data_IF_962878262997
#
_entry.id   IF_962878262997
#
_cell.length_a   1.000
_cell.length_b   1.000
_cell.length_c   1.000
_cell.angle_alpha   90.00
_cell.angle_beta   90.00
_cell.angle_gamma   90.00
#
_symmetry.space_group_name_H-M   'P 1'
#
loop_
_entity.id
_entity.type
_entity.pdbx_description
1 polymer ?
#
# COMPACT_ATOMS: atom_id res chain seq x y z
N UNK A 1 10.72 34.69 -19.02
CA UNK A 1 10.64 33.97 -18.25
C UNK A 1 11.03 32.52 -18.46
N UNK A 2 12.09 32.08 -17.27
CA UNK A 2 12.05 30.97 -17.23
C UNK A 2 10.83 29.97 -16.97
N UNK A 3 10.58 29.54 -18.31
CA UNK A 3 9.58 28.71 -18.51
C UNK A 3 10.13 27.45 -17.61
N UNK A 4 9.88 27.26 -16.92
CA UNK A 4 9.77 26.01 -16.00
C UNK A 4 9.72 24.85 -16.84
N UNK A 5 10.54 24.03 -17.53
CA UNK A 5 10.19 23.30 -18.50
C UNK A 5 10.56 21.95 -17.64
N UNK A 6 10.97 21.98 -16.43
CA UNK A 6 11.46 20.64 -15.32
C UNK A 6 9.32 20.56 -15.22
N UNK A 7 8.91 19.31 -15.80
CA UNK A 7 7.80 19.12 -15.44
C UNK A 7 7.49 18.80 -13.69
N UNK A 8 8.57 18.15 -13.29
CA UNK A 8 8.39 17.66 -11.86
C UNK A 8 8.15 18.32 -10.97
N UNK A 9 8.31 20.19 -10.93
CA UNK A 9 8.17 21.02 -10.30
C UNK A 9 6.20 21.42 -10.81
N UNK A 10 5.92 20.51 -11.50
CA UNK A 10 4.45 20.94 -11.74
C UNK A 10 3.44 19.45 -11.77
N UNK A 11 4.32 18.33 -11.11
CA UNK A 11 3.17 17.43 -10.90
C UNK A 11 2.58 17.51 -9.24
N UNK A 12 1.23 17.71 -9.80
CA UNK A 12 0.88 17.10 -8.04
C UNK A 12 0.55 16.36 -7.09
N UNK A 13 1.40 16.82 -6.08
CA UNK A 13 1.55 15.46 -4.83
C UNK A 13 -0.13 15.82 -3.90
N UNK A 14 -0.49 14.83 -4.07
CA UNK A 14 -1.63 14.61 -3.39
C UNK A 14 -1.23 13.80 -2.38
N UNK A 15 -1.54 14.57 -0.92
CA UNK A 15 -1.10 14.09 0.39
C UNK A 15 -2.43 12.92 0.86
N UNK A 16 -2.24 12.06 1.07
CA UNK A 16 -3.45 11.01 1.85
C UNK A 16 -3.44 10.44 2.84
N UNK A 17 -3.67 10.96 3.72
CA UNK A 17 -4.11 10.42 5.29
C UNK A 17 -5.02 8.89 5.45
N UNK A 18 -4.67 7.82 5.10
CA UNK A 18 -5.14 6.42 5.27
C UNK A 18 -5.56 6.32 6.27
N UNK A 19 -5.65 6.88 7.79
CA UNK A 19 -6.07 7.16 9.11
C UNK A 19 -7.19 7.60 9.15
N UNK A 20 -7.63 8.39 8.06
CA UNK A 20 -9.24 8.70 7.59
C UNK A 20 -10.10 7.59 6.98
N UNK A 21 -9.36 6.77 6.47
CA UNK A 21 -10.13 5.72 5.73
C UNK A 21 -10.93 4.64 6.96
N UNK A 22 -11.71 3.54 6.36
CA UNK A 22 -11.60 1.95 6.75
C UNK A 22 -11.57 1.51 5.88
N UNK A 23 -9.97 0.71 6.29
CA UNK A 23 -9.43 -0.26 6.03
C UNK A 23 -10.35 -1.39 5.86
N UNK A 24 -10.54 -1.72 6.30
CA UNK A 24 -11.52 -3.27 6.38
C UNK A 24 -10.68 -4.01 6.79
N UNK A 25 -9.52 -3.96 7.57
CA UNK A 25 -8.48 -5.08 7.92
C UNK A 25 -8.94 -5.46 8.96
N UNK A 26 -8.23 -7.02 9.22
CA UNK A 26 -8.63 -7.94 10.59
C UNK A 26 -7.29 -7.93 10.97
N UNK A 27 -7.40 -7.86 12.58
CA UNK A 27 -6.74 -8.62 13.33
C UNK A 27 -6.11 -9.46 13.35
N UNK A 28 -5.17 -9.85 12.54
CA UNK A 28 -4.74 -10.70 12.10
C UNK A 28 -3.50 -11.83 13.60
N UNK A 29 -3.47 -12.61 13.32
CA UNK A 29 -2.54 -13.43 13.78
C UNK A 29 -0.82 -13.01 13.38
N UNK A 30 -0.01 -12.43 14.19
CA UNK A 30 0.84 -12.07 13.43
C UNK A 30 2.22 -12.98 13.03
N UNK A 31 3.20 -12.91 12.62
CA UNK A 31 4.08 -14.00 12.37
C UNK A 31 5.17 -13.99 13.49
N UNK A 32 5.42 -14.55 14.04
CA UNK A 32 6.38 -14.72 15.01
C UNK A 32 8.29 -15.17 14.35
N UNK A 33 8.11 -14.92 13.06
CA UNK A 33 9.39 -15.36 12.83
C UNK A 33 10.15 -13.96 11.71
N UNK A 34 8.96 -13.06 11.91
CA UNK A 34 9.10 -11.69 10.88
C UNK A 34 9.32 -10.86 12.48
N UNK A 35 9.70 -9.46 11.31
CA UNK A 35 9.85 -8.21 12.06
C UNK A 35 9.34 -7.59 11.36
N UNK A 36 8.12 -7.14 12.81
CA UNK A 36 7.49 -5.64 12.04
C UNK A 36 8.21 -4.70 12.24
N UNK A 37 8.03 -3.79 10.80
CA UNK A 37 8.36 -2.34 10.88
C UNK A 37 7.66 -1.41 11.53
N UNK A 38 8.60 -0.13 11.80
CA UNK A 38 7.47 0.94 12.21
C UNK A 38 6.70 1.48 11.26
N UNK A 39 5.37 2.37 11.58
CA UNK A 39 4.58 2.66 10.71
C UNK A 39 4.91 3.93 9.87
N UNK A 40 6.02 4.19 10.32
CA UNK A 40 7.00 5.50 9.48
C UNK A 40 7.25 4.79 8.43
N UNK A 41 8.13 3.45 8.77
CA UNK A 41 8.37 2.98 7.81
C UNK A 41 7.78 2.24 6.67
N UNK A 42 6.70 1.83 7.36
CA UNK A 42 5.52 1.27 6.59
C UNK A 42 4.99 2.00 4.96
N UNK A 43 4.65 3.15 5.82
CA UNK A 43 4.34 4.87 5.19
C UNK A 43 5.26 5.32 3.96
N UNK A 44 6.31 5.02 4.61
CA UNK A 44 7.70 5.44 3.17
C UNK A 44 7.57 4.33 2.33
N UNK A 45 7.70 3.11 2.57
CA UNK A 45 7.71 2.21 1.66
C UNK A 45 6.67 2.00 0.48
N UNK A 46 4.92 2.17 1.25
CA UNK A 46 3.83 2.21 0.52
C UNK A 46 3.96 3.13 -0.36
N UNK A 47 4.34 4.35 0.53
CA UNK A 47 4.91 5.89 -0.91
C UNK A 47 5.79 5.89 -1.69
N UNK A 48 6.59 5.09 -1.76
CA UNK A 48 7.32 4.82 -2.74
C UNK A 48 7.17 4.06 -3.95
N UNK A 49 6.54 3.07 -3.20
CA UNK A 49 6.22 1.68 -4.08
C UNK A 49 5.29 2.39 -5.06
N UNK A 50 4.15 2.80 -4.54
CA UNK A 50 3.60 3.51 -5.09
C UNK A 50 3.54 4.95 -6.56
N UNK A 51 4.92 5.25 -6.35
CA UNK A 51 5.46 6.62 -6.53
C UNK A 51 6.35 5.24 -8.36
N UNK A 52 6.18 4.61 -8.08
CA UNK A 52 7.22 4.07 -8.97
C UNK A 52 6.25 2.91 -10.31
N UNK A 53 6.72 2.74 -11.52
CA UNK A 53 6.58 2.00 -12.56
C UNK A 53 6.24 0.45 -11.88
N UNK A 54 5.37 -0.33 -12.15
CA UNK A 54 4.31 0.16 -12.79
C UNK A 54 3.30 0.61 -12.19
N UNK A 55 3.02 0.92 -10.98
CA UNK A 55 2.30 1.30 -9.96
C UNK A 55 1.99 2.49 -9.91
N UNK A 56 2.89 3.32 -10.70
CA UNK A 56 2.07 4.34 -11.01
C UNK A 56 1.03 4.85 -11.66
N UNK A 57 0.11 3.55 -12.50
CA UNK A 57 -0.84 3.73 -13.35
C UNK A 57 -2.25 3.54 -12.49
N UNK A 58 -1.74 3.14 -10.79
CA UNK A 58 -2.76 3.45 -9.91
C UNK A 58 -3.08 4.70 -9.65
N UNK A 59 -2.25 6.44 -9.80
CA UNK A 59 -2.59 7.20 -9.87
C UNK A 59 -3.16 8.25 -10.05
N UNK A 60 -4.00 7.36 -11.39
CA UNK A 60 -5.16 7.82 -12.07
C UNK A 60 -6.39 7.59 -11.24
N UNK A 61 -6.66 7.26 -10.60
CA UNK A 61 -7.32 7.06 -9.22
C UNK A 61 -7.24 8.39 -8.28
N UNK A 62 -6.50 8.58 -8.31
CA UNK A 62 -6.37 9.86 -7.09
C UNK A 62 -5.85 10.87 -7.80
N UNK A 63 -6.28 10.99 -8.93
CA UNK A 63 -6.33 12.40 -9.56
C UNK A 63 -4.74 13.05 -9.25
N UNK A 64 -3.63 12.75 -9.15
CA UNK A 64 -2.57 13.00 -9.26
C UNK A 64 -0.99 12.71 -9.70
N UNK A 65 -0.37 13.09 -9.72
CA UNK A 65 1.18 12.43 -11.01
C UNK A 65 2.19 12.32 -10.03
N UNK A 66 1.52 12.44 -8.31
CA UNK A 66 2.36 11.76 -7.18
C UNK A 66 1.67 11.88 -6.17
N UNK A 67 1.61 10.68 -5.07
CA UNK A 67 0.99 10.98 -3.78
C UNK A 67 2.30 10.55 -2.88
N UNK A 68 1.74 11.10 -1.56
CA UNK A 68 2.60 11.20 -0.27
C UNK A 68 1.43 10.60 0.66
N UNK A 69 1.47 9.32 1.24
CA UNK A 69 0.81 8.52 2.26
C UNK A 69 1.04 8.91 3.82
N UNK A 70 0.44 9.65 4.40
CA UNK A 70 0.57 9.97 5.75
C UNK A 70 -0.24 9.72 6.49
N UNK A 71 -0.42 10.37 8.11
CA UNK A 71 -1.02 9.79 9.22
C UNK A 71 -0.19 8.32 9.84
N UNK A 72 -1.37 7.18 9.39
CA UNK A 72 -0.85 5.90 9.86
C UNK A 72 -1.41 4.93 8.80
N UNK A 73 -0.59 3.76 8.83
CA UNK A 73 -0.90 2.76 8.00
C UNK A 73 -2.28 2.19 8.14
N UNK A 74 -3.06 1.93 7.19
CA UNK A 74 -4.63 1.55 7.07
C UNK A 74 -4.40 0.56 8.29
N UNK A 75 -5.54 0.63 9.28
CA UNK A 75 -5.86 -0.02 10.88
C UNK A 75 -5.85 -1.55 10.43
N UNK A 76 -5.18 -2.09 11.55
CA UNK A 76 -4.95 -3.95 11.49
C UNK A 76 -4.17 -4.11 10.27
N UNK A 77 -3.40 -3.43 9.50
CA UNK A 77 -2.62 -3.42 8.49
C UNK A 77 -1.02 -3.03 8.84
N UNK A 78 -0.39 -4.62 8.61
CA UNK A 78 1.64 -4.15 9.53
C UNK A 78 1.97 -4.43 8.11
N UNK A 79 3.60 -3.98 8.22
CA UNK A 79 4.44 -4.66 7.36
C UNK A 79 5.66 -5.47 8.16
N UNK A 80 5.46 -6.76 7.75
CA UNK A 80 7.27 -7.36 8.19
C UNK A 80 8.10 -7.90 7.25
N UNK A 81 8.86 -7.83 7.88
CA UNK A 81 10.05 -8.06 6.91
C UNK A 81 10.97 -9.47 7.41
N UNK A 82 11.50 -10.37 6.64
CA UNK A 82 12.96 -11.49 7.59
C UNK A 82 13.59 -11.33 8.52
N UNK A 83 13.78 -11.94 9.22
CA UNK A 83 15.00 -11.28 10.31
C UNK A 83 15.98 -11.97 9.76
N UNK A 84 16.91 -12.85 8.83
CA UNK A 84 17.62 -13.37 8.07
C UNK A 84 17.91 -12.09 7.25
N UNK A 85 20.09 -11.37 7.58
CA UNK A 85 20.12 -10.62 6.74
C UNK A 85 19.90 -10.85 5.09
N UNK A 86 20.02 -11.68 4.23
CA UNK A 86 19.68 -11.89 3.26
C UNK A 86 18.73 -12.34 2.94
N UNK A 87 17.27 -11.85 3.57
CA UNK A 87 15.99 -12.15 2.81
C UNK A 87 15.60 -10.72 3.02
N UNK A 88 15.00 -9.76 1.87
CA UNK A 88 14.43 -8.71 1.48
C UNK A 88 13.16 -9.01 1.42
N UNK A 89 12.03 -10.26 1.42
CA UNK A 89 11.23 -10.42 1.74
C UNK A 89 10.22 -9.61 2.60
N UNK A 90 9.18 -9.07 1.88
CA UNK A 90 8.70 -8.00 2.66
C UNK A 90 7.23 -8.22 2.49
N UNK A 91 6.46 -8.51 3.79
CA UNK A 91 5.14 -9.14 3.50
C UNK A 91 3.70 -8.03 4.43
N UNK A 92 2.87 -7.82 4.14
CA UNK A 92 1.91 -6.72 4.51
C UNK A 92 0.46 -7.99 5.02
N UNK A 93 0.53 -7.75 6.58
CA UNK A 93 -0.82 -9.00 7.21
C UNK A 93 -1.79 -8.05 7.51
N UNK A 94 -2.84 -8.32 7.56
CA UNK A 94 -4.19 -7.98 8.08
C UNK A 94 -5.15 -7.44 6.85
N UNK A 95 -4.93 -8.34 5.87
CA UNK A 95 -5.86 -8.71 4.77
C UNK A 95 -7.67 -9.62 5.39
N UNK A 96 -8.56 -9.20 5.15
CA UNK A 96 -9.70 -9.93 6.06
C UNK A 96 -10.10 -11.36 5.47
N UNK A 97 -9.67 -11.63 4.09
CA UNK A 97 -9.78 -12.64 3.64
C UNK A 97 -8.68 -13.88 3.12
N UNK A 98 -7.52 -13.26 3.64
CA UNK A 98 -6.35 -13.97 3.35
C UNK A 98 -5.32 -13.27 4.42
N UNK A 99 -3.89 -13.87 4.64
CA UNK A 99 -3.18 -14.24 5.89
C UNK A 99 -2.19 -12.79 5.47
N UNK A 100 -2.30 -12.50 4.08
CA UNK A 100 -1.05 -12.06 3.72
C UNK A 100 -1.03 -11.19 2.69
N UNK A 101 -0.53 -10.39 2.01
CA UNK A 101 0.29 -9.53 0.42
C UNK A 101 1.25 -9.97 0.83
N UNK A 102 1.75 -10.63 -0.59
CA UNK A 102 3.66 -10.65 -0.60
C UNK A 102 4.74 -9.88 -1.05
N UNK A 103 3.75 -8.88 -1.26
CA UNK A 103 4.65 -7.75 -1.71
C UNK A 103 4.14 -6.25 -1.71
N UNK A 104 5.30 -5.46 -1.07
CA UNK A 104 4.14 -4.38 -1.03
C UNK A 104 3.33 -3.87 -2.76
N UNK A 105 3.89 -3.99 -3.77
CA UNK A 105 3.14 -4.00 -4.54
C UNK A 105 1.75 -4.18 -5.09
N UNK A 106 1.87 -5.29 -4.57
CA UNK A 106 0.19 -6.56 -4.31
C UNK A 106 -0.28 -5.40 -3.44
N UNK A 107 -0.05 -5.09 -2.07
CA UNK A 107 -0.82 -4.19 -1.15
C UNK A 107 -0.99 -2.75 -1.81
N UNK A 108 -0.34 -1.89 -2.91
CA UNK A 108 -0.78 -0.85 -3.52
C UNK A 108 -2.15 -0.77 -3.82
N UNK A 109 -2.33 -1.86 -4.57
CA UNK A 109 -3.65 -2.35 -5.67
C UNK A 109 -4.83 -2.36 -4.38
N UNK A 110 -4.61 -3.05 -3.31
CA UNK A 110 -5.91 -2.80 -2.14
C UNK A 110 -5.76 -1.50 -1.50
N UNK A 111 -5.03 -0.58 -1.33
CA UNK A 111 -4.35 0.38 -0.91
C UNK A 111 -5.53 1.73 -1.57
N UNK A 112 -5.39 1.15 -3.31
CA UNK A 112 -6.13 2.68 -3.77
C UNK A 112 -7.39 1.77 -3.76
N UNK A 113 -8.11 1.07 -3.41
CA UNK A 113 -9.87 0.45 -3.27
C UNK A 113 -10.13 0.68 -2.17
N UNK A 114 -8.82 0.88 -0.73
CA UNK A 114 -9.37 1.47 0.62
C UNK A 114 -9.34 2.84 0.39
N UNK A 115 -8.89 3.41 -0.39
CA UNK A 115 -8.91 5.30 -0.50
C UNK A 115 -10.53 5.11 -1.29
N UNK A 116 -10.78 4.54 -1.99
CA UNK A 116 -11.87 5.12 -2.93
C UNK A 116 -13.07 4.26 -2.19
N UNK A 117 -12.90 3.70 -1.31
CA UNK A 117 -13.98 3.19 -0.13
C UNK A 117 -15.02 2.04 -1.36
N UNK A 118 -14.11 1.30 -1.93
CA UNK A 118 -15.21 0.34 -2.73
C UNK A 118 -14.07 -1.08 -2.89
N UNK A 119 -13.57 -1.91 -1.73
CA UNK A 119 -12.55 -2.74 -1.58
C UNK A 119 -13.25 -4.10 -2.49
N UNK A 120 -14.64 -4.11 -2.89
CA UNK A 120 -15.07 -5.01 -3.41
C UNK A 120 -14.81 -4.97 -4.80
N UNK A 121 -13.77 -4.21 -5.47
CA UNK A 121 -13.13 -3.67 -6.48
C UNK A 121 -11.91 -4.22 -6.80
N UNK A 122 -11.29 -4.51 -5.71
CA UNK A 122 -9.48 -4.57 -5.45
C UNK A 122 -9.61 -5.82 -6.14
N UNK A 123 -8.63 -5.94 -7.66
CA UNK A 123 -8.46 -7.16 -7.48
C UNK A 123 -6.27 -7.49 -7.25
N UNK A 124 -6.11 -7.26 -6.14
CA UNK A 124 -4.97 -7.40 -5.72
C UNK A 124 -5.00 -9.27 -5.51
N UNK A 125 -3.62 -9.70 -5.32
CA UNK A 125 -3.62 -11.08 -5.17
C UNK A 125 -4.54 -11.73 -3.84
N UNK A 126 -4.40 -11.35 -2.97
CA UNK A 126 -5.41 -11.82 -1.50
C UNK A 126 -6.59 -11.80 -1.97
N UNK A 127 -7.44 -10.58 -2.72
CA UNK A 127 -8.79 -10.56 -3.14
C UNK A 127 -9.14 -11.51 -4.34
N UNK A 128 -8.45 -11.54 -5.22
CA UNK A 128 -8.24 -12.79 -6.08
C UNK A 128 -8.17 -14.40 -5.78
N UNK A 129 -7.42 -14.41 -5.19
CA UNK A 129 -7.16 -15.61 -4.59
C UNK A 129 -8.57 -16.10 -3.79
N UNK A 130 -8.67 -15.41 -2.59
CA UNK A 130 -9.66 -15.68 -1.98
C UNK A 130 -11.15 -16.27 -3.11
N UNK A 131 -11.63 -15.27 -4.18
CA UNK A 131 -12.39 -15.72 -5.08
C UNK A 131 -12.48 -16.60 -5.57
N UNK A 132 -11.16 -17.01 -5.92
CA UNK A 132 -11.21 -18.89 -6.78
C UNK A 132 -11.67 -19.69 -5.61
N UNK A 133 -11.26 -19.86 -4.16
CA UNK A 133 -11.70 -20.93 -3.58
C UNK A 133 -13.26 -20.89 -3.38
N UNK A 134 -13.90 -20.01 -3.45
CA UNK A 134 -15.61 -20.24 -3.28
C UNK A 134 -16.45 -20.79 -4.37
#
# INVERSE_FOLDING_TARGET
>A
MAVNTDFSTWVEVRQIDLDAYNSYGENAKFPDDLEQVSDDEFLAALTKTMNEPPQTAHLAHFNCGRVEFIGKPPYNFALFKGLKPRRNDKYVYGHPKYRYHRSMKSFCEHVVWIVLEDVAQCACHPCIETYCYM
#
